data_IF_173549470131
#
_entry.id   IF_173549470131
#
_cell.length_a   1.000
_cell.length_b   1.000
_cell.length_c   1.000
_cell.angle_alpha   90.00
_cell.angle_beta   90.00
_cell.angle_gamma   90.00
#
_symmetry.space_group_name_H-M   'P 1'
#
loop_
_entity.id
_entity.type
_entity.pdbx_description
1 polymer ?
#
# COMPACT_ATOMS: atom_id res chain seq x y z
N UNK A 1 18.41 -5.24 -7.12
CA UNK A 1 18.51 -3.89 -7.62
C UNK A 1 18.50 -3.52 -6.32
N UNK A 2 17.03 -2.99 -5.58
CA UNK A 2 17.04 -2.43 -4.36
C UNK A 2 17.88 -2.43 -3.24
N UNK A 3 17.85 -3.44 -2.86
CA UNK A 3 18.20 -4.41 -1.84
C UNK A 3 19.89 -3.98 -1.77
N UNK A 4 20.62 -4.43 -3.35
CA UNK A 4 21.84 -4.15 -2.88
C UNK A 4 22.42 -3.02 -3.06
N UNK A 5 21.63 -1.95 -3.52
CA UNK A 5 21.62 -0.18 -3.48
C UNK A 5 21.58 0.52 -1.97
N UNK A 6 20.36 -0.28 -1.28
CA UNK A 6 20.87 -0.33 -0.29
C UNK A 6 21.75 -0.54 0.75
N UNK A 7 22.32 -1.69 0.55
CA UNK A 7 23.40 -2.28 1.10
C UNK A 7 24.46 -1.56 1.11
N UNK A 8 24.86 -0.88 -0.23
CA UNK A 8 26.17 -0.20 -0.39
C UNK A 8 25.98 0.96 0.11
N UNK A 9 24.88 1.30 0.14
CA UNK A 9 24.69 2.70 1.61
C UNK A 9 25.07 2.57 2.95
N UNK A 10 24.38 0.98 3.20
CA UNK A 10 24.84 0.50 4.81
C UNK A 10 26.00 0.34 5.13
N UNK A 11 26.53 0.14 4.37
CA UNK A 11 28.26 -0.65 4.38
C UNK A 11 29.43 0.21 4.20
N UNK A 12 29.22 1.63 3.30
CA UNK A 12 30.14 2.49 2.95
C UNK A 12 30.09 4.09 3.84
N UNK A 13 30.82 4.79 3.55
CA UNK A 13 30.65 5.71 4.01
C UNK A 13 30.55 6.88 3.12
N UNK A 14 30.12 6.31 1.95
CA UNK A 14 30.22 7.68 0.56
C UNK A 14 28.49 8.05 0.91
N UNK A 15 28.95 9.19 0.09
CA UNK A 15 27.49 10.23 0.02
C UNK A 15 26.54 9.48 -0.52
N UNK A 16 25.27 9.64 -0.06
CA UNK A 16 24.07 8.98 -1.21
C UNK A 16 24.27 9.17 -2.64
N UNK A 17 24.32 10.50 -2.55
CA UNK A 17 24.28 11.17 -4.10
C UNK A 17 25.44 10.91 -4.84
N UNK A 18 26.19 10.01 -4.70
CA UNK A 18 27.35 9.25 -5.43
C UNK A 18 27.36 8.15 -5.70
N UNK A 19 26.42 7.34 -4.80
CA UNK A 19 26.20 5.95 -4.78
C UNK A 19 24.61 6.33 -5.52
N UNK A 20 23.82 6.78 -6.21
CA UNK A 20 22.87 7.43 -6.94
C UNK A 20 23.53 7.51 -8.24
N UNK A 21 24.59 8.39 -8.17
CA UNK A 21 25.24 9.00 -9.76
C UNK A 21 25.78 7.75 -10.35
N UNK A 22 26.79 6.75 -9.43
CA UNK A 22 27.17 5.10 -10.09
C UNK A 22 26.16 4.56 -10.37
N UNK A 23 24.67 4.12 -9.43
CA UNK A 23 23.58 3.46 -9.89
C UNK A 23 22.99 3.74 -10.68
N UNK A 24 23.09 5.47 -11.50
CA UNK A 24 22.26 6.00 -12.79
C UNK A 24 21.13 5.78 -12.35
N UNK A 25 20.69 6.42 -11.02
CA UNK A 25 19.38 6.57 -10.38
C UNK A 25 19.44 8.54 -9.71
N UNK A 26 18.18 8.83 -10.00
CA UNK A 26 17.83 9.53 -9.17
C UNK A 26 18.42 9.73 -7.29
N UNK A 27 18.91 10.50 -6.81
CA UNK A 27 19.17 10.75 -5.52
C UNK A 27 18.03 11.21 -4.27
N UNK A 28 16.88 11.35 -5.08
CA UNK A 28 15.57 11.11 -4.70
C UNK A 28 15.35 9.54 -4.45
N UNK A 29 15.19 9.03 -5.66
CA UNK A 29 14.68 7.58 -5.35
C UNK A 29 15.55 6.33 -4.23
N UNK A 30 16.84 6.92 -3.93
CA UNK A 30 17.68 6.10 -3.31
C UNK A 30 17.28 6.27 -1.84
N UNK A 31 17.15 7.98 -1.42
CA UNK A 31 16.81 8.29 -0.16
C UNK A 31 15.31 7.67 0.06
N UNK A 32 13.99 7.69 -0.80
CA UNK A 32 13.27 7.07 -1.13
C UNK A 32 12.89 5.55 -0.53
N UNK A 33 13.99 5.18 -0.87
CA UNK A 33 13.94 3.63 -0.59
C UNK A 33 14.60 3.18 0.78
N UNK A 34 15.35 3.83 1.16
CA UNK A 34 16.50 4.27 2.30
C UNK A 34 15.12 4.50 3.63
N UNK A 35 14.30 5.31 3.45
CA UNK A 35 13.23 5.77 4.21
C UNK A 35 12.32 4.53 4.29
N UNK A 36 11.52 3.52 3.12
CA UNK A 36 11.04 2.59 3.43
C UNK A 36 11.37 1.61 3.78
N UNK A 37 13.10 1.13 3.63
CA UNK A 37 13.53 0.18 4.57
C UNK A 37 13.85 0.79 5.81
N UNK A 38 13.69 1.63 6.15
CA UNK A 38 13.55 2.43 7.70
C UNK A 38 12.45 2.05 8.69
N UNK A 39 11.08 2.34 8.10
CA UNK A 39 9.62 1.72 8.04
C UNK A 39 10.05 0.36 8.16
N UNK A 40 9.92 -0.64 7.26
CA UNK A 40 9.76 -1.77 7.31
C UNK A 40 10.58 -2.39 8.31
N UNK A 41 11.95 -1.85 8.85
CA UNK A 41 12.76 -2.32 10.38
C UNK A 41 12.18 -1.77 11.39
N UNK A 42 11.02 -0.70 10.78
CA UNK A 42 10.38 0.20 12.43
C UNK A 42 11.38 0.53 12.98
N UNK A 43 12.57 1.07 12.50
CA UNK A 43 13.38 2.27 13.18
C UNK A 43 12.90 3.45 12.85
N UNK A 44 11.38 3.55 12.27
CA UNK A 44 10.86 5.21 11.97
C UNK A 44 8.90 4.75 11.83
N UNK A 45 8.36 5.58 12.09
CA UNK A 45 6.70 5.47 12.88
C UNK A 45 6.32 6.60 11.87
N UNK A 46 6.68 7.97 11.26
CA UNK A 46 6.36 8.36 9.75
C UNK A 46 5.74 8.36 8.74
N UNK A 47 5.16 6.84 8.76
CA UNK A 47 4.82 6.45 7.64
C UNK A 47 4.71 5.06 7.68
N UNK A 48 4.08 3.83 6.61
CA UNK A 48 3.51 2.83 6.75
C UNK A 48 5.03 2.27 6.16
N UNK A 49 5.01 0.85 6.84
CA UNK A 49 5.72 -0.24 6.46
C UNK A 49 5.30 -0.62 5.10
N UNK A 50 5.61 -1.69 4.10
CA UNK A 50 5.53 -2.18 2.98
C UNK A 50 4.22 -2.96 3.29
N UNK A 51 4.61 -3.68 3.87
CA UNK A 51 3.37 -4.74 4.35
C UNK A 51 2.20 -3.97 5.22
N UNK A 52 2.35 -3.30 5.38
CA UNK A 52 0.80 -2.60 6.31
C UNK A 52 0.05 -1.29 4.85
N UNK A 53 1.13 -1.04 4.07
CA UNK A 53 0.64 -0.30 2.78
C UNK A 53 -0.02 -1.36 1.81
N UNK A 54 0.27 -2.79 1.87
CA UNK A 54 -0.06 -3.48 0.99
C UNK A 54 -1.65 -4.23 1.51
N UNK A 55 -1.51 -4.18 3.09
CA UNK A 55 -2.48 -4.93 3.56
C UNK A 55 -3.89 -3.68 3.81
N UNK A 56 -3.78 -2.08 3.94
CA UNK A 56 -4.39 -1.79 3.45
C UNK A 56 -5.06 -1.50 2.12
N UNK A 57 -4.23 -1.85 1.40
CA UNK A 57 -4.82 -1.84 -0.66
C UNK A 57 -5.92 -2.70 -0.25
N UNK A 58 -5.30 -3.91 0.05
CA UNK A 58 -6.40 -5.53 0.27
C UNK A 58 -7.62 -4.93 0.77
N UNK A 59 -7.54 -4.49 1.97
CA UNK A 59 -8.62 -3.96 2.85
C UNK A 59 -9.86 -2.95 2.35
N UNK A 60 -8.77 -1.95 1.51
CA UNK A 60 -9.66 -1.10 0.45
C UNK A 60 -10.57 -1.56 -0.14
N UNK A 61 -9.94 -2.76 -1.19
CA UNK A 61 -10.25 -2.95 -2.41
C UNK A 61 -11.36 -4.12 -1.94
N UNK A 62 -11.13 -5.43 -0.58
CA UNK A 62 -11.90 -5.85 -0.13
C UNK A 62 -13.36 -4.90 0.41
N UNK A 63 -13.19 -3.98 0.84
CA UNK A 63 -14.51 -2.93 1.19
C UNK A 63 -15.00 -2.41 0.73
N UNK A 64 -14.91 -2.35 -0.90
CA UNK A 64 -15.68 -2.03 -1.89
C UNK A 64 -15.88 -2.74 -2.56
N UNK A 65 -15.64 -4.13 -2.69
CA UNK A 65 -16.47 -5.34 -2.73
C UNK A 65 -17.46 -5.44 -2.28
N UNK A 66 -17.19 -5.55 -0.80
CA UNK A 66 -18.37 -5.88 0.59
C UNK A 66 -19.31 -4.92 0.45
N UNK A 67 -19.44 -3.30 -0.02
CA UNK A 67 -20.22 -2.72 -0.35
C UNK A 67 -21.39 -2.69 -1.26
N UNK A 68 -20.67 -3.20 -2.44
CA UNK A 68 -21.69 -3.66 -3.40
C UNK A 68 -22.29 -4.63 -3.43
N UNK A 69 -21.76 -5.80 -2.81
CA UNK A 69 -22.86 -6.89 -2.53
C UNK A 69 -23.76 -6.59 -1.45
N UNK A 70 -23.19 -5.86 -0.49
CA UNK A 70 -24.82 -5.45 0.24
C UNK A 70 -25.21 -4.24 -0.48
N UNK A 71 -25.32 -3.71 -1.18
CA UNK A 71 -25.94 -2.69 -2.31
C UNK A 71 -26.98 -3.58 -2.98
N UNK A 72 -26.25 -4.43 -3.31
CA UNK A 72 -26.89 -5.55 -4.20
C UNK A 72 -28.37 -6.19 -3.38
N UNK A 73 -27.71 -6.71 -2.45
CA UNK A 73 -28.78 -7.40 -1.29
C UNK A 73 -29.91 -6.78 -1.06
N UNK A 74 -29.47 -5.75 -0.64
CA UNK A 74 -30.41 -4.18 -0.35
C UNK A 74 -31.65 -3.67 -1.25
N UNK A 75 -31.00 -4.03 -2.75
CA UNK A 75 -32.18 -3.70 -3.39
C UNK A 75 -32.63 -5.17 -3.76
N UNK A 76 -32.79 -6.33 -3.65
CA UNK A 76 -33.20 -7.43 -3.77
C UNK A 76 -34.42 -7.61 -2.97
N UNK A 77 -33.76 -7.28 -1.52
CA UNK A 77 -34.80 -7.25 -0.37
C UNK A 77 -35.49 -5.87 -0.39
N UNK A 78 -35.99 -5.14 -0.54
CA UNK A 78 -36.53 -3.81 -1.26
C UNK A 78 -37.49 -4.47 -2.22
N UNK A 79 -37.07 -4.99 -3.15
CA UNK A 79 -37.93 -5.25 -3.92
C UNK A 79 -38.61 -6.32 -3.88
N UNK A 80 -37.98 -7.63 -3.30
CA UNK A 80 -38.88 -8.57 -2.95
C UNK A 80 -40.26 -8.23 -1.53
N UNK A 81 -39.78 -7.23 -1.02
CA UNK A 81 -40.70 -6.90 0.13
C UNK A 81 -41.69 -5.74 -0.53
N UNK A 82 -41.86 -4.97 -2.03
CA UNK A 82 -42.12 -4.56 -2.60
C UNK A 82 -43.32 -5.94 -3.23
N UNK A 83 -43.22 -6.62 -3.84
CA UNK A 83 -43.46 -7.52 -4.57
C UNK A 83 -44.57 -8.40 -3.31
N UNK A 84 -43.96 -8.84 -2.16
CA UNK A 84 -44.88 -9.36 -1.43
C UNK A 84 -46.44 -8.33 -1.12
N UNK A 85 -46.39 -6.85 -0.78
CA UNK A 85 -47.06 -6.26 -0.29
C UNK A 85 -48.37 -5.78 -1.76
N UNK A 86 -47.94 -6.27 -2.93
CA UNK A 86 -49.05 -6.31 -4.11
C UNK A 86 -49.46 -7.11 -4.05
N UNK A 87 -48.89 -8.61 -3.32
CA UNK A 87 -49.82 -9.89 -3.61
C UNK A 87 -50.95 -10.19 -2.51
N UNK A 88 -51.00 -9.55 -1.49
CA UNK A 88 -52.02 -9.63 0.23
C UNK A 88 -52.96 -8.46 -0.44
#
# INVERSE_FOLDING_TARGET
FREGALQLVCEGDRPVADIARELGIAESCLRRWMKQDELDRGKRDDGLATREQEELRKLRRENARLKQEKEILRKVTVAARGAAAFAA
#
